data_IF_064253846997
#
_entry.id   IF_064253846997
#
_cell.length_a   1.000
_cell.length_b   1.000
_cell.length_c   1.000
_cell.angle_alpha   90.00
_cell.angle_beta   90.00
_cell.angle_gamma   90.00
#
_symmetry.space_group_name_H-M   'P 1'
#
loop_
_entity.id
_entity.type
_entity.pdbx_description
1 polymer ?
#
# COMPACT_ATOMS: atom_id res chain seq x y z
N UNK A 1 36.19 38.03 -58.52
CA UNK A 1 35.29 38.74 -59.48
C UNK A 1 34.10 38.54 -58.86
N UNK A 2 33.66 40.23 -59.20
CA UNK A 2 32.22 40.73 -58.46
C UNK A 2 30.90 40.14 -57.87
N UNK A 3 30.75 40.23 -56.47
CA UNK A 3 29.80 41.52 -56.09
C UNK A 3 28.15 41.70 -56.37
N UNK A 4 27.37 41.52 -54.66
CA UNK A 4 26.25 42.15 -54.31
C UNK A 4 25.10 40.79 -54.74
N UNK A 5 24.36 40.89 -53.67
CA UNK A 5 23.61 42.38 -52.99
C UNK A 5 21.93 42.21 -53.39
N UNK A 6 21.26 41.68 -52.38
CA UNK A 6 20.52 42.54 -50.87
C UNK A 6 19.46 41.23 -50.25
N UNK A 7 19.22 41.83 -48.99
CA UNK A 7 18.31 41.69 -47.88
C UNK A 7 17.31 42.67 -48.32
N UNK A 8 16.36 42.47 -47.23
CA UNK A 8 15.42 42.55 -46.05
C UNK A 8 14.73 41.91 -45.91
N UNK A 9 14.65 41.60 -44.15
CA UNK A 9 12.96 41.17 -43.48
C UNK A 9 12.33 42.82 -43.11
N UNK A 10 11.36 42.75 -42.15
CA UNK A 10 10.71 41.80 -41.47
C UNK A 10 9.12 42.35 -41.59
N UNK A 11 8.13 41.53 -40.67
CA UNK A 11 7.26 42.17 -39.75
C UNK A 11 6.24 41.26 -39.49
N UNK A 12 5.51 41.64 -37.98
CA UNK A 12 4.36 40.79 -37.05
C UNK A 12 3.27 40.83 -37.32
N UNK A 13 2.70 40.65 -36.79
CA UNK A 13 0.95 40.88 -35.67
C UNK A 13 -0.27 39.82 -35.76
N UNK A 14 -0.61 38.86 -34.69
CA UNK A 14 -0.90 38.99 -33.81
C UNK A 14 -2.80 39.02 -33.74
N UNK A 15 -2.90 38.00 -32.93
CA UNK A 15 -4.44 37.26 -33.02
C UNK A 15 -5.80 38.02 -32.82
N UNK A 16 -6.79 37.91 -32.96
CA UNK A 16 -8.19 37.56 -31.83
C UNK A 16 -8.81 36.35 -32.52
N UNK A 17 -9.80 35.68 -31.63
CA UNK A 17 -11.15 35.95 -30.59
C UNK A 17 -12.03 36.02 -31.23
N UNK A 18 -13.14 34.61 -31.02
CA UNK A 18 -13.89 34.48 -31.04
C UNK A 18 -15.15 34.00 -30.30
N UNK A 19 -16.30 35.01 -29.74
CA UNK A 19 -17.22 35.12 -28.88
C UNK A 19 -18.16 34.82 -29.58
N UNK A 20 -19.09 33.80 -29.08
CA UNK A 20 -20.65 34.05 -28.84
C UNK A 20 -21.77 34.62 -29.58
N UNK A 21 -22.35 33.59 -30.27
CA UNK A 21 -24.09 33.81 -30.26
C UNK A 21 -25.18 35.01 -31.22
N UNK A 22 -26.01 34.46 -31.26
CA UNK A 22 -26.99 35.19 -32.07
C UNK A 22 -27.86 34.79 -33.07
N UNK A 23 -29.14 33.92 -32.41
CA UNK A 23 -30.35 33.57 -33.44
C UNK A 23 -30.82 35.17 -34.38
N UNK A 24 -31.77 34.85 -35.57
CA UNK A 24 -32.85 35.11 -36.21
C UNK A 24 -33.31 34.93 -37.37
N UNK A 25 -34.18 34.60 -37.68
CA UNK A 25 -35.00 34.85 -39.30
C UNK A 25 -34.82 36.00 -39.84
N UNK A 26 -34.99 36.03 -41.27
CA UNK A 26 -36.70 36.14 -41.83
C UNK A 26 -37.45 35.90 -43.06
N UNK A 27 -38.55 35.55 -43.19
CA UNK A 27 -39.42 35.89 -44.00
C UNK A 27 -39.14 35.14 -45.78
N UNK A 28 -40.92 35.24 -45.88
CA UNK A 28 -40.66 34.93 -47.00
C UNK A 28 -41.54 36.29 -48.16
N UNK A 29 -40.87 36.04 -50.05
CA UNK A 29 -41.79 37.04 -50.42
C UNK A 29 -42.18 36.27 -51.76
N UNK A 30 -42.98 36.09 -51.99
CA UNK A 30 -43.72 35.91 -52.99
C UNK A 30 -43.72 36.50 -54.46
N UNK A 31 -42.99 36.00 -55.39
CA UNK A 31 -44.15 36.63 -56.58
C UNK A 31 -44.14 35.50 -57.96
N UNK A 32 -45.23 35.66 -58.89
CA UNK A 32 -45.57 34.55 -59.46
C UNK A 32 -45.27 34.32 -61.00
N UNK A 33 -45.32 33.11 -61.17
CA UNK A 33 -46.05 32.68 -63.00
C UNK A 33 -44.93 32.72 -63.94
N UNK A 34 -44.32 31.78 -64.70
CA UNK A 34 -45.02 31.88 -66.09
C UNK A 34 -44.47 30.75 -66.90
N UNK A 35 -44.83 29.15 -66.89
CA UNK A 35 -45.18 28.53 -67.35
C UNK A 35 -43.79 27.83 -68.41
N UNK A 36 -43.55 26.65 -68.46
CA UNK A 36 -42.60 26.15 -69.31
C UNK A 36 -41.90 25.17 -69.36
N UNK A 37 -42.18 23.91 -69.03
CA UNK A 37 -40.85 23.10 -69.42
C UNK A 37 -40.34 22.30 -68.39
N UNK A 38 -41.10 21.64 -67.50
CA UNK A 38 -40.83 20.70 -66.02
C UNK A 38 -40.68 19.24 -66.36
N UNK A 39 -41.28 18.88 -67.38
CA UNK A 39 -41.95 17.21 -66.94
C UNK A 39 -40.61 16.11 -67.47
N UNK A 40 -39.23 17.10 -68.04
CA UNK A 40 -38.28 16.14 -68.19
C UNK A 40 -37.30 16.20 -67.55
N UNK A 41 -36.94 17.12 -66.89
CA UNK A 41 -35.93 17.80 -66.20
C UNK A 41 -35.68 17.44 -64.78
N UNK A 42 -37.12 16.98 -64.25
CA UNK A 42 -37.05 16.75 -62.90
C UNK A 42 -36.55 15.15 -63.01
N UNK A 43 -37.01 14.33 -63.62
CA UNK A 43 -36.53 13.34 -63.90
C UNK A 43 -34.76 12.76 -63.27
N UNK A 44 -33.86 13.76 -64.40
CA UNK A 44 -32.82 13.81 -64.36
C UNK A 44 -32.52 14.53 -63.22
N UNK A 45 -32.87 15.87 -62.57
CA UNK A 45 -32.39 15.57 -61.23
C UNK A 45 -32.28 15.06 -60.17
N UNK A 46 -33.65 14.52 -60.22
CA UNK A 46 -34.19 13.39 -58.90
C UNK A 46 -33.17 12.73 -58.90
N UNK A 47 -33.00 12.05 -60.23
CA UNK A 47 -31.97 10.96 -60.33
C UNK A 47 -29.99 11.12 -60.20
N UNK A 48 -30.20 12.29 -60.46
CA UNK A 48 -28.91 12.74 -59.89
C UNK A 48 -28.75 13.28 -58.03
N UNK A 49 -30.10 13.82 -57.38
CA UNK A 49 -29.57 13.84 -55.83
C UNK A 49 -29.57 12.01 -55.57
N UNK A 50 -30.81 11.29 -56.22
CA UNK A 50 -30.66 9.97 -55.64
C UNK A 50 -29.15 9.25 -55.43
N UNK A 51 -28.33 9.83 -56.69
CA UNK A 51 -26.72 9.01 -56.83
C UNK A 51 -25.83 9.81 -55.63
N UNK A 52 -26.34 11.27 -55.19
CA UNK A 52 -25.60 11.76 -54.08
C UNK A 52 -25.87 11.53 -52.89
N UNK A 53 -27.21 11.02 -52.89
CA UNK A 53 -27.57 10.50 -51.22
C UNK A 53 -27.41 8.93 -51.47
N UNK A 54 -26.86 8.19 -52.45
CA UNK A 54 -26.63 6.69 -52.32
C UNK A 54 -24.90 7.03 -51.86
N UNK A 55 -24.17 7.73 -52.38
CA UNK A 55 -23.08 7.93 -52.65
C UNK A 55 -22.36 8.28 -50.99
N UNK A 56 -23.14 9.17 -50.41
CA UNK A 56 -23.03 9.61 -48.95
C UNK A 56 -23.43 8.75 -48.07
N UNK A 57 -24.83 8.13 -48.22
CA UNK A 57 -24.97 6.68 -47.49
C UNK A 57 -23.67 5.56 -47.37
N UNK A 58 -23.13 5.11 -48.87
CA UNK A 58 -22.04 4.15 -49.03
C UNK A 58 -20.75 4.66 -48.10
N UNK A 59 -20.30 6.69 -48.23
CA UNK A 59 -19.57 6.99 -47.29
C UNK A 59 -19.63 7.14 -45.87
N UNK A 60 -20.58 7.18 -45.45
CA UNK A 60 -21.21 7.03 -44.17
C UNK A 60 -20.96 5.62 -43.94
N UNK A 61 -21.00 4.64 -44.27
CA UNK A 61 -21.37 3.09 -44.31
C UNK A 61 -19.80 2.40 -44.03
N UNK A 62 -18.66 3.29 -44.82
CA UNK A 62 -17.48 3.04 -45.11
C UNK A 62 -16.55 3.08 -43.42
N UNK A 63 -16.99 4.95 -43.32
CA UNK A 63 -16.25 5.20 -41.74
C UNK A 63 -17.20 4.63 -40.95
N UNK A 64 -18.35 3.72 -40.90
CA UNK A 64 -18.28 3.06 -39.85
C UNK A 64 -17.70 1.84 -39.82
N UNK A 65 -17.80 1.31 -41.01
CA UNK A 65 -16.88 -0.26 -40.83
C UNK A 65 -15.41 0.19 -40.76
N UNK A 66 -14.63 1.46 -40.45
CA UNK A 66 -13.39 1.79 -40.23
C UNK A 66 -13.48 1.88 -38.88
N UNK A 67 -14.47 2.75 -38.27
CA UNK A 67 -14.61 2.70 -36.72
C UNK A 67 -14.00 1.85 -36.34
N UNK A 68 -15.32 0.69 -36.44
CA UNK A 68 -15.32 -0.80 -36.03
C UNK A 68 -14.40 -1.82 -36.34
N UNK A 69 -14.12 -1.77 -37.29
CA UNK A 69 -11.83 -2.05 -37.52
C UNK A 69 -11.37 -1.57 -36.25
N UNK A 70 -11.09 -0.57 -36.84
CA UNK A 70 -10.02 0.45 -35.45
C UNK A 70 -10.59 0.14 -33.86
N UNK A 71 -11.61 0.05 -33.39
CA UNK A 71 -12.06 -0.44 -32.53
C UNK A 71 -11.59 -1.92 -32.21
N UNK A 72 -12.02 -2.55 -32.92
CA UNK A 72 -11.75 -4.44 -32.68
C UNK A 72 -10.30 -4.70 -32.85
N UNK A 73 -9.11 -3.89 -33.44
CA UNK A 73 -7.92 -3.61 -33.17
C UNK A 73 -7.77 -3.20 -31.89
N UNK A 74 -7.95 -2.26 -31.00
CA UNK A 74 -7.81 -1.79 -29.84
C UNK A 74 -8.20 -3.24 -28.83
N UNK A 75 -9.63 -3.72 -29.32
CA UNK A 75 -9.76 -4.29 -27.70
C UNK A 75 -8.83 -5.28 -28.01
N UNK A 76 -8.50 -5.93 -29.22
CA UNK A 76 -7.43 -7.11 -29.37
C UNK A 76 -5.85 -7.41 -28.71
N UNK A 77 -5.35 -5.66 -29.12
CA UNK A 77 -4.49 -5.06 -28.03
C UNK A 77 -4.18 -4.83 -27.34
N UNK A 78 -5.58 -4.46 -26.23
CA UNK A 78 -5.50 -4.40 -25.19
C UNK A 78 -5.86 -5.99 -24.49
N UNK A 79 -6.36 -7.04 -24.70
CA UNK A 79 -6.56 -8.39 -24.73
C UNK A 79 -4.76 -8.78 -24.72
N UNK A 80 -4.30 -8.43 -25.56
CA UNK A 80 -2.96 -9.43 -25.74
C UNK A 80 -1.90 -8.34 -24.88
N UNK A 81 -2.08 -7.38 -24.58
CA UNK A 81 -1.46 -6.58 -23.02
C UNK A 81 -1.77 -7.03 -21.88
N UNK A 82 -3.37 -7.34 -21.73
CA UNK A 82 -3.42 -8.14 -20.41
C UNK A 82 -3.10 -9.59 -20.32
N UNK A 83 -2.98 -9.83 -21.49
CA UNK A 83 -1.90 -11.41 -21.22
C UNK A 83 -0.58 -11.38 -21.19
N UNK A 84 0.06 -10.21 -21.70
CA UNK A 84 1.37 -10.17 -21.18
C UNK A 84 1.51 -9.76 -20.20
N UNK A 85 0.86 -9.22 -19.36
CA UNK A 85 0.84 -8.65 -18.13
C UNK A 85 0.14 -10.06 -16.95
N UNK A 86 -0.17 -10.61 -17.58
CA UNK A 86 -0.20 -11.93 -16.89
C UNK A 86 0.35 -13.03 -16.89
N UNK A 87 1.23 -13.09 -17.83
CA UNK A 87 2.23 -13.81 -18.23
C UNK A 87 3.42 -13.25 -17.21
N UNK A 88 3.62 -11.67 -17.59
CA UNK A 88 4.62 -11.10 -16.72
C UNK A 88 4.38 -11.20 -14.85
N UNK A 89 2.86 -11.60 -14.92
CA UNK A 89 2.72 -11.62 -13.20
C UNK A 89 3.40 -13.09 -12.82
N UNK A 90 3.58 -14.17 -13.73
CA UNK A 90 3.88 -15.70 -13.41
C UNK A 90 4.89 -15.23 -13.90
N UNK A 91 6.11 -14.83 -14.05
CA UNK A 91 7.28 -15.02 -14.49
C UNK A 91 7.97 -13.99 -13.06
N UNK A 92 9.23 -15.10 -12.49
CA UNK A 92 10.30 -15.02 -11.95
C UNK A 92 10.29 -14.54 -10.68
N UNK A 93 9.46 -12.97 -10.12
CA UNK A 93 9.69 -12.35 -8.53
C UNK A 93 9.27 -13.21 -8.22
N UNK A 94 7.70 -13.97 -8.05
CA UNK A 94 6.72 -14.14 -7.41
C UNK A 94 6.73 -15.42 -7.01
N UNK A 95 7.36 -16.45 -7.84
CA UNK A 95 7.57 -17.88 -7.61
C UNK A 95 8.11 -18.06 -6.28
N UNK A 96 9.14 -17.55 -6.22
CA UNK A 96 10.49 -18.26 -5.44
C UNK A 96 9.39 -17.52 -3.93
N UNK A 97 8.81 -16.15 -4.00
CA UNK A 97 7.59 -15.75 -2.90
C UNK A 97 6.66 -16.60 -1.94
N UNK A 98 6.26 -16.97 -3.12
CA UNK A 98 4.51 -17.49 -3.27
C UNK A 98 5.02 -19.35 -2.53
N UNK A 99 6.69 -19.76 -3.05
CA UNK A 99 6.78 -20.41 -2.91
C UNK A 99 7.50 -20.52 -1.44
N UNK A 100 8.21 -19.63 -1.02
CA UNK A 100 8.56 -19.30 0.56
C UNK A 100 7.49 -19.23 1.67
N UNK A 101 6.26 -18.13 1.15
CA UNK A 101 5.45 -18.14 1.81
C UNK A 101 4.08 -19.15 1.69
N UNK A 102 4.40 -20.59 0.49
CA UNK A 102 3.88 -21.57 0.98
C UNK A 102 4.56 -22.41 1.99
N UNK A 103 5.71 -22.74 1.86
CA UNK A 103 6.70 -23.28 2.49
C UNK A 103 6.27 -22.73 4.09
N UNK A 104 6.31 -21.59 4.38
CA UNK A 104 6.18 -21.09 5.60
C UNK A 104 5.12 -21.55 6.26
N UNK A 105 3.95 -21.18 5.42
CA UNK A 105 2.33 -21.54 6.14
C UNK A 105 2.70 -23.15 6.22
N UNK A 106 2.71 -24.52 5.17
CA UNK A 106 3.19 -25.65 5.41
C UNK A 106 4.03 -25.84 6.58
N UNK A 107 5.13 -25.14 7.14
CA UNK A 107 5.92 -25.39 8.35
C UNK A 107 4.80 -24.54 9.85
N UNK A 108 4.40 -23.90 9.53
CA UNK A 108 3.17 -23.02 10.96
C UNK A 108 1.98 -24.02 10.93
N UNK A 109 1.34 -24.58 9.97
CA UNK A 109 0.61 -25.67 10.20
C UNK A 109 0.76 -26.88 10.40
N UNK A 110 1.99 -27.15 9.98
CA UNK A 110 3.18 -28.38 11.25
C UNK A 110 3.22 -28.01 12.22
N UNK A 111 3.59 -27.11 12.93
CA UNK A 111 3.89 -26.61 14.10
C UNK A 111 2.67 -26.53 14.91
N UNK A 112 1.34 -26.14 14.48
CA UNK A 112 0.21 -25.89 15.05
C UNK A 112 -0.89 -27.24 15.25
N UNK A 113 -0.26 -28.41 14.11
CA UNK A 113 -0.70 -29.80 14.07
C UNK A 113 -0.09 -30.24 15.33
N UNK A 114 1.55 -30.09 15.67
CA UNK A 114 1.85 -31.19 16.52
C UNK A 114 1.45 -30.87 17.68
N UNK A 115 1.51 -28.92 17.88
CA UNK A 115 1.13 -28.18 19.31
C UNK A 115 -0.24 -28.61 19.79
N UNK A 116 -1.27 -29.15 18.91
CA UNK A 116 -2.74 -29.52 18.96
C UNK A 116 -2.46 -31.14 19.38
N UNK A 117 -1.04 -32.01 19.13
CA UNK A 117 -1.41 -33.08 19.31
C UNK A 117 -0.48 -33.61 20.62
N UNK A 118 0.13 -32.60 21.06
CA UNK A 118 0.84 -32.29 22.79
C UNK A 118 -0.43 -32.19 23.65
N UNK A 119 -1.33 -31.31 23.05
CA UNK A 119 -2.68 -31.02 24.27
C UNK A 119 -3.37 -32.05 24.23
N UNK A 120 -3.92 -33.25 23.06
CA UNK A 120 -4.82 -34.14 22.85
C UNK A 120 -3.86 -35.13 23.77
N UNK A 121 -2.81 -35.90 23.67
CA UNK A 121 -2.37 -36.37 24.44
C UNK A 121 -1.89 -35.79 25.95
N UNK A 122 -1.53 -34.89 25.93
CA UNK A 122 -2.07 -34.45 27.79
C UNK A 122 -3.15 -34.75 28.45
N UNK A 123 -4.12 -34.10 27.67
CA UNK A 123 -5.36 -34.45 28.02
C UNK A 123 -5.72 -35.97 28.29
N UNK A 124 -5.72 -37.19 26.87
CA UNK A 124 -5.76 -37.95 27.17
C UNK A 124 -4.88 -38.88 28.73
N UNK A 125 -3.61 -38.49 28.94
CA UNK A 125 -3.21 -39.08 29.97
C UNK A 125 -4.06 -38.50 31.34
N UNK A 126 -4.53 -37.11 31.52
CA UNK A 126 -4.84 -36.47 32.63
C UNK A 126 -6.40 -37.33 32.56
N UNK A 127 -7.01 -37.40 31.72
CA UNK A 127 -8.13 -38.61 31.38
C UNK A 127 -7.97 -39.81 32.19
N UNK A 128 -6.64 -40.38 31.94
CA UNK A 128 -6.64 -42.15 32.04
C UNK A 128 -6.15 -41.87 33.55
N UNK A 129 -5.53 -41.00 34.15
CA UNK A 129 -5.00 -41.36 35.19
C UNK A 129 -6.44 -40.64 36.28
N UNK A 130 -7.14 -40.00 35.97
CA UNK A 130 -8.52 -39.75 36.55
C UNK A 130 -9.80 -41.22 36.89
N UNK A 131 -9.61 -41.72 35.19
CA UNK A 131 -10.47 -43.29 35.80
C UNK A 131 -9.70 -44.25 36.49
N UNK A 132 -8.22 -44.07 36.55
CA UNK A 132 -7.36 -45.01 37.07
C UNK A 132 -7.28 -44.88 38.65
N UNK A 133 -7.73 -43.68 38.96
CA UNK A 133 -7.57 -43.28 40.70
C UNK A 133 -8.95 -44.33 41.24
N UNK A 134 -9.87 -44.86 40.21
CA UNK A 134 -11.06 -45.29 40.45
C UNK A 134 -10.47 -46.96 41.27
N UNK A 135 -9.37 -47.53 40.62
CA UNK A 135 -8.62 -48.63 41.20
C UNK A 135 -8.48 -48.85 42.39
N UNK A 136 -9.00 -49.94 43.40
CA UNK A 136 -8.89 -49.73 45.05
C UNK A 136 -7.49 -50.79 45.16
N UNK A 137 -6.85 -51.18 44.60
CA UNK A 137 -5.90 -51.87 44.52
C UNK A 137 -4.34 -50.81 44.53
N UNK A 138 -4.06 -50.62 44.95
CA UNK A 138 -2.58 -49.80 45.11
C UNK A 138 -1.25 -49.81 43.81
N UNK A 139 -1.08 -50.93 44.42
CA UNK A 139 0.16 -51.61 43.19
C UNK A 139 -0.03 -51.83 42.00
N UNK A 140 -1.52 -52.03 41.83
CA UNK A 140 -2.09 -52.34 40.34
C UNK A 140 -2.33 -50.93 39.48
N UNK A 141 -2.58 -50.11 39.91
CA UNK A 141 -2.88 -48.26 39.88
C UNK A 141 -1.19 -47.90 39.47
N UNK A 142 -0.65 -47.96 40.57
CA UNK A 142 1.10 -47.34 40.38
C UNK A 142 1.38 -48.01 39.29
N UNK A 143 1.51 -49.19 38.72
CA UNK A 143 1.93 -49.89 37.93
C UNK A 143 0.92 -49.52 36.25
N UNK A 144 -0.30 -49.38 36.56
CA UNK A 144 -0.71 -48.71 35.03
C UNK A 144 -0.40 -47.02 34.78
N UNK A 145 -1.10 -46.79 36.14
CA UNK A 145 -0.17 -45.35 35.95
C UNK A 145 1.23 -44.82 35.50
N UNK A 146 1.98 -45.92 35.70
CA UNK A 146 3.46 -45.32 35.16
C UNK A 146 3.73 -45.92 32.90
N UNK A 147 3.07 -46.70 33.64
CA UNK A 147 2.72 -47.41 31.84
C UNK A 147 2.37 -46.36 31.16
N UNK A 148 1.29 -46.00 31.71
CA UNK A 148 0.30 -44.68 30.62
C UNK A 148 1.43 -43.24 30.83
N UNK A 149 2.23 -43.49 31.78
CA UNK A 149 3.08 -42.04 31.58
C UNK A 149 3.86 -42.31 30.41
N UNK A 150 4.70 -43.52 30.86
CA UNK A 150 5.60 -44.11 30.14
C UNK A 150 5.09 -43.67 28.21
N UNK A 151 4.20 -44.00 28.45
CA UNK A 151 3.34 -44.26 26.64
C UNK A 151 3.14 -42.96 26.23
N UNK A 152 2.68 -41.72 27.47
CA UNK A 152 2.84 -40.15 27.12
C UNK A 152 4.02 -39.59 26.98
N UNK A 153 4.83 -40.28 27.49
CA UNK A 153 6.69 -39.34 27.48
C UNK A 153 7.49 -39.43 26.55
N UNK A 154 7.32 -41.07 25.81
CA UNK A 154 7.50 -41.68 24.68
C UNK A 154 6.85 -41.08 23.33
N UNK A 155 5.44 -40.59 23.07
CA UNK A 155 4.90 -40.28 22.08
C UNK A 155 5.13 -38.49 22.42
N UNK A 156 5.85 -37.86 23.47
CA UNK A 156 6.10 -36.75 23.92
C UNK A 156 7.57 -36.46 23.44
N UNK A 157 8.30 -37.53 23.16
CA UNK A 157 9.65 -37.15 23.08
C UNK A 157 9.68 -37.23 21.25
N UNK A 158 9.00 -38.06 20.73
CA UNK A 158 8.46 -38.53 19.47
C UNK A 158 8.27 -36.72 18.44
N UNK A 159 7.48 -36.40 19.43
CA UNK A 159 6.93 -34.94 18.62
C UNK A 159 7.93 -33.62 18.76
N UNK A 160 8.90 -34.25 20.35
CA UNK A 160 9.72 -32.63 20.53
C UNK A 160 10.83 -33.07 19.26
N UNK A 161 11.34 -33.98 18.87
CA UNK A 161 12.24 -34.17 18.19
C UNK A 161 11.98 -33.90 16.62
N UNK A 162 10.24 -34.43 15.98
CA UNK A 162 9.65 -33.43 15.24
C UNK A 162 10.12 -32.04 15.27
N UNK A 163 9.14 -31.31 15.96
CA UNK A 163 9.25 -29.77 16.03
C UNK A 163 10.59 -29.21 16.26
N UNK A 164 11.18 -30.13 17.14
CA UNK A 164 12.98 -29.31 16.60
C UNK A 164 13.24 -29.50 15.23
N UNK A 165 13.22 -30.44 14.58
CA UNK A 165 13.43 -30.86 13.36
C UNK A 165 13.34 -29.62 12.51
N UNK A 166 11.64 -28.94 12.59
CA UNK A 166 11.09 -27.99 12.17
C UNK A 166 11.20 -26.75 12.49
N UNK A 167 11.65 -26.33 13.45
CA UNK A 167 12.19 -25.33 14.12
C UNK A 167 12.97 -25.30 15.29
N UNK A 168 14.48 -25.07 14.73
CA UNK A 168 14.86 -25.18 16.01
C UNK A 168 15.10 -24.02 17.26
N UNK A 169 14.79 -23.02 17.05
CA UNK A 169 14.13 -21.75 17.57
C UNK A 169 12.77 -21.82 18.61
N UNK A 170 12.07 -22.99 18.35
CA UNK A 170 10.98 -23.48 19.37
C UNK A 170 11.62 -24.06 20.53
N UNK A 171 11.87 -23.14 21.70
CA UNK A 171 12.17 -23.71 23.25
C UNK A 171 10.65 -23.92 23.54
N UNK A 172 10.21 -25.47 23.64
CA UNK A 172 9.53 -25.89 24.49
C UNK A 172 9.36 -25.23 25.84
N UNK A 173 8.23 -24.49 26.17
CA UNK A 173 8.12 -24.34 27.91
C UNK A 173 8.22 -25.06 28.77
N UNK A 174 9.21 -25.41 29.32
CA UNK A 174 9.45 -26.19 30.37
C UNK A 174 9.35 -25.17 31.51
N UNK A 175 8.54 -24.75 31.91
CA UNK A 175 8.65 -24.00 33.76
C UNK A 175 7.66 -23.66 33.64
N UNK A 176 6.07 -24.11 33.97
CA UNK A 176 5.06 -23.23 35.05
C UNK A 176 5.90 -23.46 36.59
N UNK A 177 6.93 -22.14 36.41
CA UNK A 177 7.11 -21.02 37.25
C UNK A 177 8.62 -20.16 37.38
N UNK A 178 7.96 -19.05 37.88
CA UNK A 178 9.23 -18.40 38.49
C UNK A 178 10.04 -17.51 36.98
N UNK A 179 10.06 -16.10 37.21
CA UNK A 179 11.18 -14.90 37.11
C UNK A 179 12.26 -14.98 36.41
N UNK A 180 12.09 -14.72 35.16
CA UNK A 180 13.48 -14.19 34.37
C UNK A 180 13.82 -12.57 34.60
N UNK A 181 14.18 -11.75 35.47
CA UNK A 181 14.77 -10.79 34.64
C UNK A 181 16.21 -10.68 34.80
N UNK A 182 16.64 -9.79 33.73
CA UNK A 182 18.12 -9.90 33.23
C UNK A 182 18.48 -10.56 31.71
N UNK A 183 18.06 -9.34 30.57
CA UNK A 183 19.41 -8.82 29.88
C UNK A 183 19.78 -8.06 29.27
N UNK A 184 20.55 -7.29 29.54
CA UNK A 184 21.46 -5.90 28.77
C UNK A 184 21.72 -6.45 28.14
N UNK A 185 21.19 -6.34 26.31
CA UNK A 185 22.27 -5.15 25.64
C UNK A 185 21.95 -5.03 23.87
N UNK A 186 22.17 -3.65 23.70
CA UNK A 186 22.16 -3.02 21.98
C UNK A 186 20.67 -2.94 21.57
N UNK A 187 20.75 -2.13 21.70
CA UNK A 187 19.22 -1.85 20.68
C UNK A 187 19.68 -1.60 19.57
N UNK A 188 19.07 -2.25 18.79
CA UNK A 188 18.63 -2.57 16.97
C UNK A 188 17.07 -2.24 17.85
N UNK A 189 16.25 -1.32 16.87
CA UNK A 189 14.95 -0.71 17.50
C UNK A 189 14.16 -2.06 16.04
N UNK A 190 14.19 -2.93 17.17
CA UNK A 190 12.95 -4.17 16.85
C UNK A 190 11.42 -3.79 16.42
N UNK A 191 10.61 -3.91 16.06
CA UNK A 191 9.05 -3.44 16.03
C UNK A 191 8.63 -4.55 17.14
N UNK A 192 7.83 -4.09 18.29
CA UNK A 192 6.97 -5.19 18.98
C UNK A 192 6.04 -5.68 18.18
N UNK A 193 5.69 -6.96 17.84
CA UNK A 193 4.33 -7.52 17.10
C UNK A 193 3.13 -6.62 18.10
N UNK A 194 2.24 -5.86 17.33
CA UNK A 194 1.26 -5.24 17.77
C UNK A 194 -0.05 -6.66 17.54
N UNK A 195 -0.47 -7.37 18.36
CA UNK A 195 -1.42 -8.54 18.47
C UNK A 195 -2.71 -7.83 17.69
N UNK A 196 -2.94 -8.91 16.75
CA UNK A 196 -4.31 -8.52 16.37
C UNK A 196 -5.55 -9.11 17.71
N UNK A 197 -5.79 -7.79 18.36
CA UNK A 197 -7.00 -8.45 18.74
C UNK A 197 -7.86 -6.91 18.96
N UNK A 198 -7.99 -6.34 17.89
CA UNK A 198 -9.32 -5.47 17.76
C UNK A 198 -10.21 -5.95 16.23
N UNK A 199 -10.75 -6.97 16.21
CA UNK A 199 -11.86 -7.23 14.98
C UNK A 199 -12.55 -8.09 15.68
N UNK A 200 -13.49 -7.11 16.62
CA UNK A 200 -14.86 -8.18 17.21
C UNK A 200 -15.63 -6.31 17.95
N UNK A 201 -16.18 -6.01 16.63
CA UNK A 201 -17.29 -4.74 17.13
C UNK A 201 -18.67 -5.59 17.24
N UNK A 202 -18.84 -5.81 18.22
CA UNK A 202 -20.43 -6.17 19.06
C UNK A 202 -20.25 -5.90 20.58
N UNK A 203 -21.10 -4.86 21.12
CA UNK A 203 -20.70 -4.08 22.15
C UNK A 203 -20.89 -5.42 23.68
N UNK A 204 -19.87 -5.12 24.41
CA UNK A 204 -19.63 -5.60 25.49
C UNK A 204 -19.75 -4.73 26.83
N UNK A 205 -20.85 -4.78 27.13
CA UNK A 205 -21.22 -4.39 28.81
C UNK A 205 -20.42 -5.56 29.39
N UNK A 206 -19.35 -4.58 30.60
CA UNK A 206 -19.24 -5.34 31.49
C UNK A 206 -18.47 -6.72 31.75
N UNK A 207 -16.90 -7.35 31.60
CA UNK A 207 -16.53 -8.05 32.10
C UNK A 207 -15.58 -7.36 33.19
N UNK A 208 -15.42 -7.69 34.27
CA UNK A 208 -14.97 -7.42 35.81
C UNK A 208 -13.21 -7.82 34.80
N UNK A 209 -12.61 -7.19 34.71
CA UNK A 209 -10.97 -7.30 34.00
C UNK A 209 -10.28 -7.36 35.41
N UNK A 210 -10.58 -8.26 35.90
CA UNK A 210 -8.88 -8.62 36.93
C UNK A 210 -8.07 -7.70 36.89
N UNK A 211 -7.72 -6.37 37.19
CA UNK A 211 -6.69 -5.28 36.87
C UNK A 211 -5.28 -6.00 36.78
N UNK A 212 -4.70 -5.63 35.70
CA UNK A 212 -3.05 -6.55 35.35
C UNK A 212 -2.24 -6.13 36.81
N UNK A 213 -1.40 -6.86 36.75
CA UNK A 213 -0.63 -6.88 38.10
C UNK A 213 0.21 -5.49 38.95
N UNK A 214 0.32 -4.70 37.59
CA UNK A 214 0.87 -3.59 37.59
C UNK A 214 0.01 -2.26 37.70
N UNK A 215 -1.21 -2.65 37.51
CA UNK A 215 -1.94 -1.49 37.66
C UNK A 215 -2.06 0.10 38.57
N UNK A 216 -1.58 -1.07 39.90
CA UNK A 216 -1.26 0.10 40.69
C UNK A 216 -0.34 1.36 40.57
N UNK A 217 1.35 0.87 40.62
CA UNK A 217 1.92 1.39 39.87
C UNK A 217 2.18 2.49 39.03
N UNK A 218 1.14 1.82 37.81
CA UNK A 218 1.06 2.66 36.39
C UNK A 218 0.17 3.34 36.93
N UNK A 219 -1.15 3.30 37.86
CA UNK A 219 -1.93 4.68 37.64
C UNK A 219 -0.94 5.64 38.91
N UNK A 220 -0.36 5.36 39.48
CA UNK A 220 0.49 5.90 40.50
C UNK A 220 1.51 7.12 39.43
N UNK A 221 1.91 6.52 38.85
CA UNK A 221 3.24 7.04 37.92
C UNK A 221 2.65 7.66 36.57
N UNK A 222 0.90 7.50 36.09
CA UNK A 222 0.13 8.35 35.50
C UNK A 222 0.15 9.58 36.48
N UNK A 223 -0.47 9.77 37.89
CA UNK A 223 -0.89 11.12 38.85
C UNK A 223 0.48 11.82 39.12
N UNK A 224 1.93 11.19 38.85
CA UNK A 224 2.73 11.93 39.05
C UNK A 224 3.06 12.84 37.67
N UNK A 225 2.62 12.19 36.73
CA UNK A 225 2.82 13.01 35.38
C UNK A 225 2.28 14.13 35.51
N UNK A 226 1.10 13.65 35.39
CA UNK A 226 0.17 14.75 35.55
C UNK A 226 0.38 16.01 36.06
N UNK A 227 0.62 15.89 37.45
CA UNK A 227 0.79 16.83 38.39
C UNK A 227 2.23 17.60 38.15
N UNK A 228 3.09 16.87 37.51
CA UNK A 228 4.65 17.43 36.83
C UNK A 228 3.71 18.31 35.72
N UNK A 229 3.39 17.65 34.67
CA UNK A 229 2.68 18.39 33.63
C UNK A 229 2.81 20.00 33.40
N UNK A 230 2.62 20.55 34.25
CA UNK A 230 2.86 22.17 33.99
C UNK A 230 3.81 22.58 34.18
N UNK A 231 4.52 22.17 34.95
CA UNK A 231 6.56 22.28 35.06
C UNK A 231 7.13 21.88 33.73
N UNK A 232 6.83 21.21 33.47
CA UNK A 232 7.93 20.29 31.82
C UNK A 232 7.63 21.84 30.51
N UNK A 233 8.71 21.87 29.96
CA UNK A 233 8.76 22.85 28.46
C UNK A 233 8.26 22.80 27.95
N UNK A 234 7.74 21.13 27.86
CA UNK A 234 6.58 20.32 26.61
C UNK A 234 5.54 19.55 27.41
N UNK A 235 4.42 20.43 27.44
CA UNK A 235 3.26 19.25 28.83
C UNK A 235 3.02 18.60 27.84
N UNK A 236 2.84 18.24 26.46
CA UNK A 236 2.37 17.10 25.73
C UNK A 236 3.15 15.69 25.58
N UNK A 237 4.88 16.33 26.20
CA UNK A 237 5.87 15.06 26.66
C UNK A 237 4.92 14.07 27.60
N UNK A 238 4.21 14.79 28.61
CA UNK A 238 3.61 14.20 29.75
C UNK A 238 2.47 13.33 28.75
N UNK A 239 1.83 13.70 27.73
CA UNK A 239 0.64 12.63 27.47
C UNK A 239 1.39 11.53 26.43
N UNK A 240 2.51 11.52 26.16
CA UNK A 240 2.77 10.41 25.02
C UNK A 240 3.73 9.64 26.05
N UNK A 241 4.21 9.69 27.36
CA UNK A 241 4.59 9.39 28.40
C UNK A 241 3.44 8.42 29.10
N UNK A 242 2.15 9.15 29.54
CA UNK A 242 0.53 8.76 29.71
C UNK A 242 0.19 7.53 28.70
N UNK A 243 0.41 8.12 27.64
CA UNK A 243 0.33 7.04 26.78
C UNK A 243 0.91 5.86 26.42
N UNK A 244 2.09 5.62 26.91
CA UNK A 244 3.08 4.66 27.35
C UNK A 244 2.58 3.63 28.03
N UNK A 245 2.06 4.39 29.00
CA UNK A 245 1.48 3.85 30.23
C UNK A 245 0.19 3.02 30.24
N UNK A 246 -0.33 4.02 29.69
CA UNK A 246 -1.97 3.19 29.33
C UNK A 246 -1.70 1.96 28.27
N UNK A 247 -0.49 1.93 27.30
CA UNK A 247 -0.23 0.44 26.59
C UNK A 247 0.54 -0.32 26.96
N UNK A 248 1.59 -0.28 28.33
CA UNK A 248 1.70 -1.15 29.04
C UNK A 248 0.18 -1.93 29.76
N UNK A 249 -0.38 -1.35 30.09
CA UNK A 249 -1.51 -2.09 30.31
C UNK A 249 -2.56 -2.50 29.52
N UNK A 250 -2.01 -2.46 28.30
CA UNK A 250 -2.95 -2.55 27.39
C UNK A 250 -4.43 -1.92 27.12
N UNK A 251 -4.80 -0.68 27.52
CA UNK A 251 -5.49 0.08 27.84
C UNK A 251 -5.59 1.12 26.43
N UNK A 252 -6.12 0.84 25.35
CA UNK A 252 -5.58 1.22 23.85
C UNK A 252 -6.26 2.34 23.84
N UNK A 253 -7.63 2.54 24.16
CA UNK A 253 -8.25 3.66 24.33
C UNK A 253 -8.57 4.71 24.79
N UNK A 254 -7.58 4.74 26.07
CA UNK A 254 -7.11 5.90 26.32
C UNK A 254 -5.56 6.46 26.06
N UNK A 255 -4.60 5.17 25.82
CA UNK A 255 -3.52 5.36 25.20
C UNK A 255 -3.98 6.07 23.67
N UNK A 256 -4.87 5.74 23.00
CA UNK A 256 -5.53 6.30 21.60
C UNK A 256 -5.59 7.97 21.83
N UNK A 257 -6.59 8.21 22.77
CA UNK A 257 -6.35 9.86 23.14
C UNK A 257 -4.99 10.80 23.53
N UNK A 258 -4.36 10.24 24.39
CA UNK A 258 -3.24 10.87 25.05
C UNK A 258 -1.87 10.59 23.60
N UNK A 259 -2.25 9.66 22.84
CA UNK A 259 -1.37 10.04 21.81
C UNK A 259 -1.64 11.01 20.56
N UNK A 260 -2.79 11.47 20.72
CA UNK A 260 -3.58 12.26 19.91
C UNK A 260 -2.96 13.68 20.48
N UNK A 261 -3.08 14.01 21.77
CA UNK A 261 -2.81 14.47 22.61
C UNK A 261 -1.00 14.97 22.11
N UNK A 262 -0.54 13.95 22.55
CA UNK A 262 1.26 13.98 22.24
C UNK A 262 1.57 14.23 20.45
N UNK A 263 0.20 14.24 20.01
CA UNK A 263 0.99 14.57 18.42
C UNK A 263 0.66 16.06 18.34
N UNK A 264 0.03 17.13 19.24
CA UNK A 264 0.05 18.53 18.88
C UNK A 264 0.97 19.59 19.24
N UNK A 265 1.52 20.19 18.60
CA UNK A 265 2.35 21.46 18.67
C UNK A 265 1.95 22.23 19.48
N UNK A 266 3.37 22.89 20.70
CA UNK A 266 3.11 24.42 21.22
C UNK A 266 3.01 25.11 20.34
N UNK A 267 1.73 25.94 21.52
CA UNK A 267 1.22 27.27 20.78
C UNK A 267 2.73 28.71 20.64
N UNK A 268 2.66 29.56 20.19
CA UNK A 268 3.40 30.46 20.06
C UNK A 268 3.76 31.08 21.21
N UNK A 269 2.30 31.48 22.62
CA UNK A 269 2.39 32.02 23.45
C UNK A 269 3.04 30.77 24.51
N UNK A 270 3.43 29.61 24.29
CA UNK A 270 4.02 29.19 25.04
C UNK A 270 5.66 28.93 24.60
N UNK A 271 6.20 29.00 23.56
CA UNK A 271 7.45 28.90 23.09
C UNK A 271 7.83 30.06 23.41
N UNK A 272 7.12 31.69 23.43
CA UNK A 272 7.72 32.71 23.67
C UNK A 272 8.13 32.66 25.33
N UNK A 273 7.15 31.88 26.00
CA UNK A 273 8.10 31.76 27.51
C UNK A 273 9.17 31.36 27.90
N UNK A 274 9.61 30.31 26.86
CA UNK A 274 11.26 29.89 27.11
C UNK A 274 12.38 30.98 26.95
N UNK A 275 12.96 30.99 27.81
CA UNK A 275 13.87 32.51 27.97
C UNK A 275 15.00 32.49 26.70
N UNK A 276 15.62 31.42 26.55
CA UNK A 276 16.79 31.02 25.60
C UNK A 276 16.35 30.74 24.13
N UNK A 277 17.03 31.44 23.14
CA UNK A 277 17.13 30.41 22.03
C UNK A 277 17.53 28.92 21.53
N UNK A 278 18.75 28.40 22.59
CA UNK A 278 19.38 27.30 22.79
C UNK A 278 18.18 26.47 23.29
N UNK A 279 17.50 26.69 24.05
CA UNK A 279 16.39 26.32 25.16
C UNK A 279 15.16 25.76 24.17
N UNK A 280 14.94 26.94 23.46
CA UNK A 280 13.38 27.13 22.54
C UNK A 280 14.08 25.63 20.86
N UNK A 281 15.59 26.03 20.86
CA UNK A 281 15.62 24.43 19.77
C UNK A 281 15.73 23.46 20.25
N UNK A 282 16.25 23.34 21.25
CA UNK A 282 16.12 21.80 22.06
C UNK A 282 14.75 21.64 22.39
N UNK A 283 13.84 22.20 23.14
CA UNK A 283 12.45 21.48 23.19
C UNK A 283 11.73 21.94 21.70
N UNK A 284 11.91 22.47 20.58
CA UNK A 284 11.27 21.84 19.19
C UNK A 284 12.00 21.12 18.34
N UNK A 285 13.09 20.43 19.22
CA UNK A 285 13.61 19.41 18.83
C UNK A 285 13.61 18.12 19.61
N UNK A 286 12.86 17.97 20.69
CA UNK A 286 12.32 17.26 21.37
C UNK A 286 10.84 17.26 21.03
N UNK A 287 10.27 18.49 20.79
CA UNK A 287 8.97 18.45 20.44
C UNK A 287 8.46 17.63 19.33
N UNK A 288 9.53 17.68 17.88
CA UNK A 288 9.94 17.06 16.49
C UNK A 288 9.91 15.50 16.96
N UNK A 289 10.41 15.01 17.61
CA UNK A 289 10.87 13.79 17.89
C UNK A 289 9.66 13.03 18.54
N UNK A 290 8.70 13.54 20.07
CA UNK A 290 7.98 13.34 20.49
C UNK A 290 6.87 13.34 19.25
N UNK A 291 6.39 14.35 18.19
CA UNK A 291 5.01 13.98 17.04
C UNK A 291 5.54 13.27 16.33
N UNK A 292 6.80 12.60 15.78
CA UNK A 292 7.41 11.40 15.47
C UNK A 292 6.83 9.92 15.92
N UNK A 293 6.84 10.21 17.25
CA UNK A 293 6.25 8.21 17.64
C UNK A 293 4.79 8.98 17.74
N UNK A 294 4.34 9.50 18.23
CA UNK A 294 2.60 9.67 18.69
C UNK A 294 2.18 9.07 17.23
N UNK A 295 2.55 9.96 15.92
CA UNK A 295 2.03 10.23 14.85
C UNK A 295 2.27 8.24 13.97
N UNK A 296 3.69 7.84 14.50
CA UNK A 296 3.92 6.74 14.14
C UNK A 296 2.93 5.26 14.86
N UNK A 297 2.55 5.95 16.07
CA UNK A 297 1.55 5.09 16.80
C UNK A 297 0.21 5.21 15.63
N UNK A 298 -0.28 6.72 15.71
CA UNK A 298 -1.77 6.76 15.07
C UNK A 298 -1.87 6.16 13.71
N UNK A 299 -0.85 6.32 12.68
CA UNK A 299 -0.65 6.25 11.74
C UNK A 299 -0.71 4.50 11.30
N UNK A 300 0.62 3.47 12.53
CA UNK A 300 0.02 2.70 12.69
C UNK A 300 -1.32 1.79 12.54
N UNK A 301 -2.11 2.48 13.74
CA UNK A 301 -3.71 1.79 14.03
C UNK A 301 -4.23 2.42 13.02
N UNK A 302 -4.22 3.46 12.32
CA UNK A 302 -5.18 4.22 11.02
C UNK A 302 -5.17 2.43 10.17
N UNK A 303 -3.89 2.22 9.78
CA UNK A 303 -3.53 0.97 8.95
C UNK A 303 -4.06 -0.26 9.26
N UNK A 304 -4.16 -0.61 10.49
CA UNK A 304 -4.92 -1.93 11.03
C UNK A 304 -6.53 -1.83 10.89
N UNK A 305 -6.73 -0.83 11.23
CA UNK A 305 -7.91 -0.83 11.20
C UNK A 305 -8.89 -0.20 9.69
N UNK A 306 -7.82 -0.16 8.65
CA UNK A 306 -8.17 0.38 7.25
C UNK A 306 -8.92 1.90 7.18
N UNK A 307 -8.24 2.53 8.20
CA UNK A 307 -8.80 3.72 7.78
C UNK A 307 -8.13 4.88 7.46
N UNK A 308 -7.94 4.38 5.85
CA UNK A 308 -6.92 4.66 5.13
C UNK A 308 -6.70 6.18 4.53
N UNK A 309 -8.03 6.76 4.60
CA UNK A 309 -7.37 8.47 4.58
C UNK A 309 -6.82 9.40 5.51
N UNK A 310 -7.39 8.84 7.36
CA UNK A 310 -6.70 9.31 8.32
C UNK A 310 -4.75 8.79 8.45
N UNK A 311 -4.86 7.75 7.86
CA UNK A 311 -3.42 7.26 8.02
C UNK A 311 -2.62 8.16 6.53
N UNK A 312 -3.10 8.10 5.44
CA UNK A 312 -2.54 8.84 4.23
C UNK A 312 -2.23 10.26 5.20
N UNK A 313 -2.72 11.06 5.51
CA UNK A 313 -2.88 12.33 6.36
C UNK A 313 -2.06 12.31 7.48
N UNK A 314 -1.88 11.48 8.19
CA UNK A 314 -1.08 11.03 9.08
C UNK A 314 0.78 10.89 8.82
N UNK A 315 0.49 9.85 8.02
CA UNK A 315 1.93 9.13 7.10
C UNK A 315 2.50 10.97 6.77
N UNK A 316 1.77 11.81 6.07
CA UNK A 316 2.02 13.00 5.30
C UNK A 316 2.59 13.53 6.53
N UNK A 317 2.24 13.99 7.41
CA UNK A 317 2.44 14.95 8.65
C UNK A 317 3.72 14.22 9.04
N UNK A 318 3.88 13.39 9.11
CA UNK A 318 5.00 12.11 10.01
C UNK A 318 5.98 12.80 9.35
N UNK A 319 5.76 12.51 7.58
CA UNK A 319 7.22 12.92 6.68
C UNK A 319 7.64 14.32 6.25
N UNK A 320 6.38 15.27 6.80
CA UNK A 320 6.85 16.75 7.09
C UNK A 320 7.73 17.09 7.63
N UNK A 321 7.96 16.27 9.24
CA UNK A 321 8.22 16.60 10.34
C UNK A 321 9.94 16.01 10.30
N UNK A 322 10.30 15.29 9.19
CA UNK A 322 11.41 14.50 8.64
C UNK A 322 12.59 15.77 8.48
N UNK A 323 13.92 15.84 8.80
CA UNK A 323 14.85 16.95 8.55
C UNK A 323 15.19 16.27 7.21
N UNK A 324 15.46 16.95 6.61
CA UNK A 324 16.22 16.93 5.24
C UNK A 324 17.69 15.77 5.59
N UNK A 325 18.26 15.10 6.61
CA UNK A 325 19.43 14.66 6.79
C UNK A 325 18.38 13.00 6.88
N UNK A 326 17.43 13.29 7.31
CA UNK A 326 16.95 12.47 7.67
C UNK A 326 15.33 11.93 6.82
N UNK A 327 15.35 12.60 5.24
CA UNK A 327 14.32 12.73 4.43
C UNK A 327 14.13 11.17 3.74
N UNK A 328 15.72 10.63 3.04
CA UNK A 328 15.38 9.45 2.00
C UNK A 328 14.76 8.23 3.03
N UNK A 329 15.65 8.14 4.33
CA UNK A 329 15.15 7.30 4.93
C UNK A 329 14.03 7.36 6.08
N UNK A 330 13.31 8.09 5.80
CA UNK A 330 11.74 8.21 6.14
C UNK A 330 11.15 8.10 5.00
N UNK A 331 11.28 8.26 4.11
CA UNK A 331 10.11 7.96 2.63
C UNK A 331 10.65 6.54 2.44
N UNK A 332 12.14 6.17 2.87
CA UNK A 332 11.99 4.57 2.25
C UNK A 332 11.61 3.78 3.10
N UNK A 333 11.24 3.71 4.68
CA UNK A 333 10.49 3.97 5.53
C UNK A 333 9.04 3.49 5.67
N UNK A 334 8.41 4.86 4.96
CA UNK A 334 6.94 4.83 4.45
C UNK A 334 6.84 3.72 3.54
N UNK A 335 7.22 4.18 2.33
CA UNK A 335 7.05 3.32 1.44
C UNK A 335 7.15 1.89 1.39
N UNK A 336 8.01 0.90 2.81
CA UNK A 336 8.40 -0.35 3.04
C UNK A 336 6.82 -0.63 3.55
N UNK A 337 6.09 0.13 4.12
CA UNK A 337 5.42 0.11 4.99
C UNK A 337 3.85 -0.12 3.86
N UNK A 338 4.03 1.06 3.25
CA UNK A 338 2.94 1.03 1.93
C UNK A 338 3.03 -0.01 0.93
N UNK A 339 4.01 -0.47 0.74
CA UNK A 339 4.21 -2.02 -0.01
C UNK A 339 3.68 -3.37 0.38
N UNK A 340 3.90 -3.15 2.08
CA UNK A 340 3.00 -4.49 2.90
C UNK A 340 1.79 -4.02 2.45
N UNK A 341 0.81 -3.15 2.41
CA UNK A 341 -0.64 -3.06 2.20
C UNK A 341 -1.08 -3.84 1.05
N UNK A 342 -1.77 -4.98 0.96
CA UNK A 342 -1.99 -5.67 0.22
C UNK A 342 -3.16 -4.92 -1.01
N UNK A 343 -3.94 -3.22 -0.48
CA UNK A 343 -4.62 -2.90 -1.38
C UNK A 343 -4.11 -1.62 -2.06
N UNK A 344 -2.93 -1.61 -1.58
CA UNK A 344 -1.91 -0.50 -2.79
C UNK A 344 -1.58 -1.03 -3.58
N UNK A 345 -1.41 -2.23 -4.12
CA UNK A 345 -1.27 -2.75 -5.28
C UNK A 345 -2.00 -3.31 -6.23
N UNK A 346 -3.10 -3.73 -5.49
CA UNK A 346 -4.44 -5.47 -5.78
C UNK A 346 -4.95 -3.82 -7.49
N UNK A 347 -4.28 -5.08 -8.93
CA UNK A 347 -5.29 -3.96 -9.70
C UNK A 347 -6.72 -4.57 -9.85
N UNK A 348 -6.88 -5.14 -9.04
CA UNK A 348 -8.06 -6.48 -8.72
C UNK A 348 -9.32 -5.32 -8.20
N UNK A 349 -9.06 -4.44 -7.52
CA UNK A 349 -10.49 -3.89 -6.48
C UNK A 349 -11.07 -3.19 -8.01
N UNK A 350 -12.29 -3.59 -7.78
CA UNK A 350 -13.51 -3.64 -8.91
C UNK A 350 -14.86 -2.63 -8.33
N UNK A 351 -14.55 -2.50 -6.88
CA UNK A 351 -15.54 -1.93 -5.92
C UNK A 351 -15.40 -0.49 -6.28
N UNK A 352 -16.37 0.34 -6.54
CA UNK A 352 -16.08 2.19 -6.40
C UNK A 352 -15.64 2.41 -5.33
N UNK A 353 -16.11 2.20 -4.07
CA UNK A 353 -15.56 2.80 -2.51
C UNK A 353 -14.32 2.01 -2.41
N UNK A 354 -13.86 0.88 -2.88
CA UNK A 354 -12.76 0.59 -2.48
C UNK A 354 -11.51 0.95 -3.07
N UNK A 355 -11.79 1.54 -4.90
CA UNK A 355 -10.80 2.39 -5.72
C UNK A 355 -11.24 3.61 -4.82
N UNK A 356 -11.64 4.36 -4.48
CA UNK A 356 -11.75 5.75 -3.70
C UNK A 356 -11.18 6.17 -2.17
N UNK A 357 -11.25 4.40 -1.37
CA UNK A 357 -10.64 4.43 -0.30
C UNK A 357 -9.12 3.93 -0.49
N UNK A 358 -8.66 3.45 -1.72
CA UNK A 358 -7.47 3.66 -2.06
C UNK A 358 -6.45 4.10 -2.55
N UNK A 359 -7.16 5.00 -3.51
CA UNK A 359 -6.27 6.38 -3.46
C UNK A 359 -5.53 7.32 -2.80
N UNK A 360 -6.07 7.22 -1.99
CA UNK A 360 -5.12 8.35 -0.92
C UNK A 360 -3.75 7.63 -0.87
N UNK A 361 -3.98 6.53 -0.33
CA UNK A 361 -2.46 5.60 0.39
C UNK A 361 -1.72 5.46 -0.93
N UNK A 362 -2.25 5.24 -2.43
CA UNK A 362 -1.47 4.94 -3.56
C UNK A 362 -1.22 6.26 -4.14
N UNK A 363 -1.62 7.48 -4.14
CA UNK A 363 -0.89 8.49 -4.00
C UNK A 363 0.06 9.03 -3.09
N UNK A 364 -0.38 8.69 -2.11
CA UNK A 364 0.73 9.19 -1.31
C UNK A 364 2.13 8.42 -1.56
N UNK A 365 2.01 6.95 -1.51
CA UNK A 365 2.92 5.72 -2.07
C UNK A 365 3.57 6.41 -3.60
N UNK A 366 3.01 6.56 -4.52
CA UNK A 366 3.51 7.61 -5.98
C UNK A 366 4.13 8.41 -5.50
N UNK A 367 3.93 9.34 -4.64
CA UNK A 367 5.06 10.45 -4.34
C UNK A 367 5.98 9.99 -3.47
N UNK A 368 6.23 9.42 -2.79
CA UNK A 368 7.19 8.43 -1.82
C UNK A 368 8.72 8.40 -3.09
N UNK A 369 7.64 7.59 -3.80
CA UNK A 369 8.83 6.44 -4.96
C UNK A 369 9.00 7.48 -6.12
N UNK A 370 8.59 8.45 -6.53
CA UNK A 370 8.95 9.28 -7.18
C UNK A 370 10.14 10.52 -6.29
N UNK A 371 9.73 10.29 -5.30
CA UNK A 371 10.72 11.20 -4.65
C UNK A 371 11.91 10.68 -4.35
N UNK A 372 11.74 8.91 -4.08
CA UNK A 372 13.14 8.10 -4.04
C UNK A 372 13.72 7.99 -5.90
N UNK A 373 12.95 8.02 -6.98
CA UNK A 373 12.94 7.98 -8.11
C UNK A 373 14.20 8.99 -8.71
N UNK A 374 13.62 10.29 -7.95
CA UNK A 374 14.85 11.63 -8.28
C UNK A 374 16.12 11.33 -7.45
N UNK A 375 16.22 10.51 -6.94
CA UNK A 375 17.50 10.28 -5.43
C UNK A 375 18.35 9.37 -6.33
N UNK A 376 17.63 8.21 -7.04
CA UNK A 376 18.31 6.95 -7.69
C UNK A 376 17.85 6.67 -8.47
N UNK A 377 17.78 7.47 -9.72
CA UNK A 377 17.40 7.59 -11.13
C UNK A 377 17.42 6.73 -11.89
N UNK A 378 18.53 5.55 -11.44
CA UNK A 378 18.56 3.87 -12.54
C UNK A 378 18.09 2.95 -11.66
N UNK A 379 17.79 2.66 -10.59
CA UNK A 379 17.31 2.05 -9.49
C UNK A 379 15.94 1.18 -10.43
N UNK A 380 16.24 -0.12 -10.65
CA UNK A 380 15.22 -0.78 -11.61
C UNK A 380 13.95 -0.96 -10.69
N UNK A 381 14.08 -1.22 -9.35
CA UNK A 381 12.75 -1.49 -8.72
C UNK A 381 11.91 -0.05 -8.63
N UNK A 382 12.55 1.08 -8.53
CA UNK A 382 11.67 2.02 -8.49
C UNK A 382 11.38 2.27 -9.72
N UNK A 383 11.84 2.30 -10.72
CA UNK A 383 11.74 2.39 -12.43
C UNK A 383 10.32 1.87 -12.56
N UNK A 384 10.17 0.21 -12.34
CA UNK A 384 9.13 -0.37 -12.61
C UNK A 384 8.45 -0.03 -11.60
N UNK A 385 8.13 0.29 -10.90
CA UNK A 385 7.26 0.62 -10.20
C UNK A 385 6.40 1.89 -10.09
N UNK A 386 7.17 3.00 -10.32
CA UNK A 386 6.75 4.24 -11.06
C UNK A 386 6.24 3.83 -12.12
N UNK A 387 6.56 2.73 -13.05
CA UNK A 387 5.87 2.51 -14.01
C UNK A 387 4.95 2.31 -14.42
N UNK A 388 4.57 1.05 -13.52
CA UNK A 388 3.29 0.62 -12.54
C UNK A 388 2.32 1.51 -12.50
N UNK A 389 2.56 2.71 -11.32
CA UNK A 389 1.67 3.76 -10.92
C UNK A 389 1.24 4.51 -12.23
N UNK A 390 2.17 4.60 -12.42
CA UNK A 390 1.65 5.60 -14.07
C UNK A 390 0.51 5.06 -15.10
N UNK A 391 0.70 3.33 -15.22
CA UNK A 391 -0.16 2.89 -16.39
C UNK A 391 -1.63 2.49 -15.51
N UNK A 392 -1.44 2.43 -13.76
CA UNK A 392 -2.78 3.01 -13.33
C UNK A 392 -3.88 4.28 -13.13
N UNK A 393 -2.98 4.78 -13.12
CA UNK A 393 -3.26 6.47 -13.36
C UNK A 393 -3.75 6.76 -15.18
N UNK A 394 -3.45 5.40 -15.89
CA UNK A 394 -3.60 5.96 -17.35
C UNK A 394 -3.24 6.73 -18.15
N UNK A 395 -1.39 7.77 -17.27
CA UNK A 395 -0.97 8.22 -17.54
C UNK A 395 0.36 7.44 -18.57
N UNK A 396 0.19 6.90 -20.10
CA UNK A 396 0.45 6.30 -20.84
C UNK A 396 1.85 6.74 -21.18
N UNK A 397 1.56 8.10 -21.30
CA UNK A 397 3.33 9.21 -21.82
C UNK A 397 4.27 9.34 -20.83
N UNK A 398 4.35 9.58 -19.72
CA UNK A 398 5.44 9.67 -18.20
C UNK A 398 5.51 7.98 -18.06
N UNK A 399 4.80 6.78 -18.40
CA UNK A 399 4.86 5.51 -18.31
C UNK A 399 5.64 4.99 -19.30
N UNK A 400 5.54 5.43 -20.62
CA UNK A 400 6.72 5.07 -21.59
C UNK A 400 8.19 6.07 -21.55
N UNK A 401 8.15 6.37 -20.83
CA UNK A 401 9.54 7.33 -20.61
C UNK A 401 10.13 7.07 -19.40
N UNK A 402 9.41 6.02 -18.38
CA UNK A 402 10.23 5.85 -16.64
C UNK A 402 10.33 4.23 -17.79
N UNK A 403 9.69 3.64 -18.74
CA UNK A 403 9.74 1.99 -19.48
C UNK A 403 10.86 2.16 -20.24
N UNK A 404 11.29 3.24 -20.86
CA UNK A 404 12.52 3.46 -21.93
C UNK A 404 13.24 2.97 -20.72
N UNK A 405 13.64 4.09 -19.56
CA UNK A 405 14.83 4.09 -19.07
C UNK A 405 14.44 3.15 -18.11
N UNK A 406 13.77 1.64 -17.68
CA UNK A 406 13.99 0.43 -17.16
C UNK A 406 14.62 -0.27 -18.10
N UNK A 407 14.65 -0.22 -19.75
CA UNK A 407 14.96 -1.03 -20.41
C UNK A 407 16.14 -0.48 -21.01
N UNK A 408 16.55 0.01 -21.02
CA UNK A 408 18.17 0.93 -20.97
C UNK A 408 18.54 0.37 -19.99
N UNK A 409 18.72 -0.16 -18.85
CA UNK A 409 19.18 -0.57 -17.84
C UNK A 409 20.66 -2.23 -18.08
N UNK A 410 21.95 -1.83 -17.70
CA UNK A 410 22.96 -2.55 -18.43
C UNK A 410 21.80 -4.37 -17.74
N UNK A 411 21.62 -4.32 -16.29
CA UNK A 411 20.92 -5.42 -15.94
C UNK A 411 19.52 -5.86 -16.19
N UNK A 412 19.01 -5.00 -17.04
CA UNK A 412 17.72 -5.66 -17.50
C UNK A 412 18.17 -5.75 -19.23
N UNK A 413 18.46 -5.19 -20.10
CA UNK A 413 19.45 -5.49 -21.28
C UNK A 413 19.63 -6.76 -21.14
N UNK A 414 20.67 -8.04 -20.11
CA UNK A 414 20.91 -9.48 -19.44
C UNK A 414 19.93 -10.24 -19.26
N UNK A 415 18.85 -9.98 -19.14
CA UNK A 415 17.74 -10.85 -19.06
C UNK A 415 17.08 -11.02 -21.07
N UNK A 416 17.27 -12.57 -20.89
CA UNK A 416 17.16 -12.94 -22.31
C UNK A 416 15.77 -12.41 -22.90
N UNK A 417 15.02 -12.20 -22.26
CA UNK A 417 13.59 -11.41 -22.78
C UNK A 417 13.38 -10.18 -23.18
N UNK A 418 14.65 -9.15 -22.69
CA UNK A 418 15.05 -7.85 -23.72
C UNK A 418 16.37 -7.84 -24.41
N UNK A 419 16.82 -9.16 -24.46
CA UNK A 419 18.07 -8.97 -24.91
C UNK A 419 17.31 -9.19 -26.84
N UNK A 420 16.23 -9.60 -27.04
CA UNK A 420 15.32 -9.59 -28.42
C UNK A 420 14.72 -8.32 -29.06
N UNK A 421 14.73 -7.44 -27.61
CA UNK A 421 14.02 -6.19 -28.34
C UNK A 421 15.38 -5.30 -28.39
N UNK A 422 16.22 -5.32 -27.76
CA UNK A 422 17.43 -4.73 -28.34
C UNK A 422 17.79 -4.94 -29.77
N UNK A 423 17.76 -6.37 -29.98
CA UNK A 423 18.21 -6.75 -31.67
C UNK A 423 17.14 -5.92 -32.58
N UNK A 424 15.88 -5.89 -32.16
CA UNK A 424 14.56 -5.20 -33.16
C UNK A 424 15.00 -3.63 -33.28
N UNK A 425 15.75 -2.95 -32.41
CA UNK A 425 15.94 -1.35 -32.49
C UNK A 425 17.50 -1.26 -33.29
N UNK A 426 18.41 -2.14 -33.46
CA UNK A 426 19.42 -1.80 -34.16
C UNK A 426 19.52 -2.34 -36.02
N UNK A 427 18.29 -3.34 -35.94
CA UNK A 427 18.34 -3.66 -37.18
C UNK A 427 17.07 -3.40 -37.87
N UNK A 428 17.24 -2.06 -38.63
CA UNK A 428 16.96 -1.49 -40.15
C UNK A 428 17.31 -0.26 -39.99
N UNK A 429 18.08 0.06 -40.85
CA UNK A 429 18.83 0.95 -41.51
C UNK A 429 20.10 0.89 -42.34
N UNK A 430 20.35 0.03 -43.43
CA UNK A 430 21.09 -0.72 -44.17
C UNK A 430 21.14 -1.19 -45.09
N UNK A 431 20.91 -1.70 -46.27
CA UNK A 431 21.94 -2.68 -46.93
C UNK A 431 21.03 -3.02 -48.05
N UNK A 432 21.06 -2.71 -48.98
CA UNK A 432 20.41 -3.51 -50.49
C UNK A 432 20.94 -4.32 -50.66
N UNK A 433 19.62 -5.71 -51.06
CA UNK A 433 20.41 -6.48 -52.22
C UNK A 433 19.16 -6.73 -53.19
#
# INVERSE_FOLDING_TARGET
>A
MHASSLAPHPSSSSSPGFVGDGSVAPEAVVDENHDGEEERSTESSSLSRQVIADTLRSLRAQEQEQREREQCRREVQDEITKSVIKVMHLDSSDFDQVNDHTQKIARQNAIAGILKHTKTIEAAYQHAKKELASIPDKKLRHEQVQREKRARDDTMALLRERLQGLDPSVRLLSSLAGDANSTEQRAVFVLPSIDRQVSSGVGSRSRKKTPPPNYREVMEAIRCLQKERPSLPDPYMANLKVARLWRSISDHDRALEDYRKASKSLSEKQLAKLAEAQERSQVLAQQRLRKREALHFLFSRALLLKEREEAAALMTTYLDLSLASERLKTVSYLEGILRKQAYVEDPSLTTSEAVTQSIFLTDLRFRLLEEMLATAPTDAYLLDAVTRMHVRLRAFEPAKRTSDRFVRLPEVKRCSLFASFAAFECGDGGGDR
#
